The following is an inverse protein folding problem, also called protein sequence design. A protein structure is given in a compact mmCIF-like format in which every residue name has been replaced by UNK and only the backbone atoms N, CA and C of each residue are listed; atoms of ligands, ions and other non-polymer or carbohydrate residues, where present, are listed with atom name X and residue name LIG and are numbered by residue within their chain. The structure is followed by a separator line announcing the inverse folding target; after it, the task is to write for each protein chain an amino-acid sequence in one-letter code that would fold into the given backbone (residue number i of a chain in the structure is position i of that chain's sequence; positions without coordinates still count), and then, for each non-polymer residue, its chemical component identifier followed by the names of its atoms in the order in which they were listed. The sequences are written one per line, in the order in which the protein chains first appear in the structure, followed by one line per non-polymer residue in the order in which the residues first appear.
data_IF_737040253906
#
_entry.id   IF_737040253906
#
_cell.length_a   1.000
_cell.length_b   1.000
_cell.length_c   1.000
_cell.angle_alpha   90.00
_cell.angle_beta   90.00
_cell.angle_gamma   90.00
#
_symmetry.space_group_name_H-M   'P 1'
#
loop_
_entity.id
_entity.type
_entity.pdbx_description
1 polymer ?
#
# COMPACT_ATOMS: atom_id res chain seq x y z
N UNK A 1 -4.08 -17.30 -36.80
CA UNK A 1 -4.00 -15.94 -34.86
C UNK A 1 -2.97 -16.83 -34.12
N UNK A 2 -2.36 -16.06 -33.68
CA UNK A 2 -0.92 -16.40 -32.68
C UNK A 2 -1.56 -15.60 -31.45
N UNK A 3 -1.93 -16.59 -30.24
CA UNK A 3 -1.76 -16.26 -28.76
C UNK A 3 -0.33 -15.79 -28.01
N UNK A 4 -0.05 -14.77 -28.09
CA UNK A 4 1.00 -14.42 -27.79
C UNK A 4 0.90 -14.67 -25.91
N UNK A 5 1.74 -15.50 -25.70
CA UNK A 5 1.57 -15.97 -24.04
C UNK A 5 2.37 -14.76 -23.87
N UNK A 6 1.64 -13.97 -22.91
CA UNK A 6 2.59 -13.35 -22.14
C UNK A 6 3.45 -13.66 -21.50
N UNK A 7 4.43 -12.76 -20.91
CA UNK A 7 5.38 -13.59 -20.60
C UNK A 7 5.02 -12.82 -18.64
N UNK A 8 4.65 -13.70 -17.72
CA UNK A 8 4.34 -13.20 -16.37
C UNK A 8 5.92 -12.90 -16.35
N UNK A 9 6.09 -11.51 -15.89
CA UNK A 9 7.56 -10.94 -15.82
C UNK A 9 7.12 -11.33 -13.89
N UNK A 10 7.57 -12.28 -13.27
CA UNK A 10 7.32 -12.21 -11.93
C UNK A 10 8.91 -11.06 -11.01
N UNK A 11 8.41 -9.80 -10.37
CA UNK A 11 8.92 -9.06 -9.70
C UNK A 11 9.87 -10.07 -8.70
N UNK A 12 11.67 -9.34 -9.02
CA UNK A 12 12.68 -10.04 -8.08
C UNK A 12 12.27 -8.93 -6.96
N UNK A 13 13.02 -9.66 -5.69
CA UNK A 13 12.91 -9.11 -4.19
C UNK A 13 13.68 -7.44 -4.22
N UNK A 14 14.53 -7.38 -4.99
CA UNK A 14 14.80 -5.69 -5.37
C UNK A 14 13.39 -5.19 -6.26
N UNK A 15 12.85 -5.39 -7.41
CA UNK A 15 11.73 -4.66 -7.78
C UNK A 15 10.69 -4.21 -6.64
N UNK A 16 10.29 -5.47 -6.25
CA UNK A 16 9.51 -5.17 -4.99
C UNK A 16 9.69 -4.29 -3.80
N UNK A 17 11.39 -4.08 -3.50
CA UNK A 17 11.31 -2.99 -2.62
C UNK A 17 11.76 -1.59 -3.33
N UNK A 18 12.17 -2.10 -4.14
CA UNK A 18 12.03 -0.42 -4.89
C UNK A 18 11.16 0.01 -5.43
N UNK A 19 9.97 -0.70 -5.47
CA UNK A 19 8.46 -0.27 -5.86
C UNK A 19 7.80 0.08 -4.28
N UNK A 20 8.45 -0.92 -3.55
CA UNK A 20 7.50 -0.04 -2.05
C UNK A 20 8.12 0.93 -1.38
N UNK A 21 9.66 1.51 -1.67
CA UNK A 21 10.33 3.04 -1.67
C UNK A 21 9.48 3.94 -2.57
N UNK A 22 9.56 3.89 -3.77
CA UNK A 22 8.38 4.43 -4.54
C UNK A 22 7.18 4.78 -4.12
N UNK A 23 6.45 3.41 -3.75
CA UNK A 23 4.85 3.92 -3.86
C UNK A 23 4.84 4.58 -2.34
N UNK A 24 5.73 4.13 -1.61
CA UNK A 24 5.25 5.04 0.15
C UNK A 24 5.69 6.84 -0.04
N UNK A 25 7.31 6.80 -0.81
CA UNK A 25 7.49 7.96 -1.04
C UNK A 25 6.42 8.89 -1.85
N UNK A 26 5.41 8.00 -3.17
CA UNK A 26 4.49 8.79 -3.62
C UNK A 26 3.41 9.45 -2.87
N UNK A 27 3.37 8.14 -2.17
CA UNK A 27 1.60 8.21 -1.38
C UNK A 27 1.91 9.36 0.15
N UNK A 28 3.39 9.46 0.63
CA UNK A 28 3.29 10.99 1.76
C UNK A 28 3.19 11.99 0.97
N UNK A 29 4.18 12.21 -0.51
CA UNK A 29 4.08 13.67 -0.56
C UNK A 29 2.46 13.41 -1.17
N UNK A 30 1.90 12.80 -1.56
CA UNK A 30 0.56 13.40 -2.72
C UNK A 30 0.06 13.30 -0.72
N UNK A 31 -0.41 13.33 -0.31
CA UNK A 31 -0.83 12.96 1.29
C UNK A 31 -1.63 14.63 1.60
N UNK A 32 -3.04 14.19 1.77
CA UNK A 32 -3.89 15.65 1.83
C UNK A 32 -3.67 16.91 0.92
N UNK A 33 -2.74 16.26 -0.08
CA UNK A 33 -3.13 17.14 -1.76
C UNK A 33 -4.35 16.47 -2.45
N UNK A 34 -4.80 17.54 -3.15
CA UNK A 34 -6.37 17.12 -4.26
C UNK A 34 -5.96 16.04 -4.89
N UNK A 35 -4.52 15.45 -5.23
CA UNK A 35 -3.75 14.37 -6.17
C UNK A 35 -4.14 13.36 -5.27
N UNK A 36 -4.20 13.01 -4.29
CA UNK A 36 -4.60 11.69 -3.57
C UNK A 36 -6.09 11.93 -2.98
N UNK A 37 -6.78 10.44 -2.93
CA UNK A 37 -8.47 10.91 -2.71
C UNK A 37 -8.05 10.26 -0.91
N UNK A 38 -8.68 10.68 -0.04
CA UNK A 38 -8.60 10.22 1.13
C UNK A 38 -8.86 9.01 1.30
N UNK A 39 -9.19 7.98 0.58
CA UNK A 39 -8.99 6.14 0.67
C UNK A 39 -9.17 5.87 -1.26
N UNK A 40 -7.91 5.55 -1.01
CA UNK A 40 -7.18 5.11 -2.41
C UNK A 40 -6.85 3.30 -2.43
N UNK A 41 -6.87 3.07 -3.79
CA UNK A 41 -6.91 1.66 -3.56
C UNK A 41 -5.70 1.01 -4.43
N UNK A 42 -4.90 -0.17 -4.51
CA UNK A 42 -3.91 -0.85 -5.27
C UNK A 42 -4.18 -0.74 -6.84
N UNK A 43 -5.88 -0.86 -7.59
CA UNK A 43 -5.96 -0.99 -8.72
C UNK A 43 -5.71 0.30 -9.48
N UNK A 44 -5.75 1.98 -9.05
CA UNK A 44 -5.18 3.35 -9.22
C UNK A 44 -3.92 2.96 -9.49
N UNK A 45 -2.90 2.21 -9.04
CA UNK A 45 -1.50 2.46 -9.19
C UNK A 45 -1.24 1.83 -11.03
N UNK A 46 -0.56 2.83 -11.56
CA UNK A 46 -1.01 2.09 -13.20
C UNK A 46 0.59 1.89 -13.80
N UNK A 47 1.08 0.86 -14.37
CA UNK A 47 2.10 0.68 -14.50
C UNK A 47 2.09 1.03 -16.47
N UNK A 48 3.32 1.56 -17.13
CA UNK A 48 3.35 1.52 -18.78
C UNK A 48 3.71 0.17 -18.95
N UNK A 49 3.59 -0.44 -19.99
CA UNK A 49 3.33 -2.17 -20.47
C UNK A 49 4.29 -1.24 -21.77
N UNK A 50 5.25 -2.30 -21.23
CA UNK A 50 6.15 -2.60 -22.85
C UNK A 50 6.31 -3.55 -23.88
N UNK A 51 6.99 -4.02 -24.36
CA UNK A 51 7.04 -5.51 -25.36
C UNK A 51 8.05 -6.22 -24.47
N UNK A 52 8.94 -5.46 -23.93
CA UNK A 52 9.52 -6.50 -22.68
C UNK A 52 8.87 -6.92 -21.15
N UNK A 53 8.14 -5.74 -20.99
CA UNK A 53 6.94 -6.20 -19.61
C UNK A 53 6.80 -4.76 -19.39
N UNK A 54 6.00 -4.51 -17.78
CA UNK A 54 5.59 -3.50 -17.74
C UNK A 54 7.23 -2.75 -16.70
N UNK A 55 6.77 -1.39 -16.86
CA UNK A 55 8.21 -0.37 -16.29
C UNK A 55 7.40 -0.30 -14.55
N UNK A 56 8.08 -1.44 -13.70
CA UNK A 56 7.94 -1.05 -12.66
C UNK A 56 8.19 0.61 -12.38
N UNK A 57 9.52 0.81 -12.12
CA UNK A 57 10.72 2.55 -11.62
C UNK A 57 9.57 3.22 -11.71
N UNK A 58 8.34 3.30 -12.78
CA UNK A 58 7.70 4.63 -13.14
C UNK A 58 6.44 3.97 -12.72
N UNK A 59 5.81 4.00 -11.56
CA UNK A 59 3.77 4.15 -11.12
C UNK A 59 3.86 4.91 -11.34
N UNK A 60 2.35 4.98 -12.16
CA UNK A 60 1.07 6.71 -11.96
C UNK A 60 0.12 5.82 -11.09
N UNK A 61 0.04 6.92 -10.67
CA UNK A 61 -1.58 7.47 -9.91
C UNK A 61 -2.61 7.87 -10.45
N UNK A 62 -3.41 6.72 -10.75
CA UNK A 62 -4.75 7.69 -10.95
C UNK A 62 -5.56 8.16 -10.58
N UNK A 63 -5.85 10.06 -11.07
CA UNK A 63 -7.01 10.05 -10.23
C UNK A 63 -8.42 10.81 -10.95
N UNK A 64 -9.24 10.76 -10.82
CA UNK A 64 -10.54 10.70 -11.24
C UNK A 64 -11.27 12.45 -10.55
N UNK A 65 -10.56 13.40 -11.68
CA UNK A 65 -10.79 14.76 -11.78
C UNK A 65 -12.52 15.14 -12.05
N UNK A 66 -13.15 14.85 -11.01
CA UNK A 66 -14.68 14.96 -10.89
C UNK A 66 -14.86 16.35 -12.25
N UNK A 67 -15.07 16.64 -13.11
CA UNK A 67 -16.39 17.78 -13.55
C UNK A 67 -17.22 17.87 -12.90
N UNK A 68 -18.01 19.07 -12.52
CA UNK A 68 -18.79 19.18 -11.52
C UNK A 68 -20.31 18.67 -11.45
N UNK A 69 -20.21 17.90 -12.54
CA UNK A 69 -21.58 16.75 -13.30
C UNK A 69 -21.15 15.99 -13.22
N UNK A 70 -21.14 15.21 -12.06
CA UNK A 70 -21.80 14.04 -11.82
C UNK A 70 -21.71 13.15 -10.59
N UNK A 71 -21.88 13.41 -9.11
CA UNK A 71 -22.30 12.54 -8.14
C UNK A 71 -22.91 11.39 -8.48
N UNK A 72 -22.31 10.64 -8.86
CA UNK A 72 -22.99 9.35 -9.39
C UNK A 72 -21.62 8.73 -7.84
N UNK A 73 -22.69 8.30 -6.78
CA UNK A 73 -22.49 7.76 -5.54
C UNK A 73 -22.22 6.45 -6.21
N UNK A 74 -21.31 5.77 -6.61
CA UNK A 74 -21.60 4.40 -6.36
C UNK A 74 -20.84 3.82 -4.81
N UNK A 75 -22.44 3.06 -4.31
CA UNK A 75 -21.40 2.63 -2.86
C UNK A 75 -20.37 2.28 -3.30
N UNK A 76 -18.86 2.10 -3.65
CA UNK A 76 -17.80 1.35 -3.37
C UNK A 76 -17.45 0.92 -1.96
N UNK A 77 -18.28 -0.05 -1.43
CA UNK A 77 -17.39 -0.93 0.27
C UNK A 77 -16.34 0.14 -0.19
N UNK A 78 -16.45 0.63 0.70
CA UNK A 78 -14.80 1.37 0.97
C UNK A 78 -14.11 0.34 1.95
N UNK A 79 -13.13 -0.38 1.20
CA UNK A 79 -12.36 -1.43 2.05
C UNK A 79 -11.68 -1.23 2.75
N UNK A 80 -11.24 -0.12 3.33
CA UNK A 80 -10.64 0.43 4.82
C UNK A 80 -11.25 1.54 5.30
N UNK A 81 -12.30 2.01 5.18
CA UNK A 81 -13.12 2.29 6.03
C UNK A 81 -13.32 1.97 7.49
N UNK A 82 -13.31 1.70 8.62
CA UNK A 82 -13.54 0.82 9.65
C UNK A 82 -12.79 1.92 11.35
N UNK A 83 -13.40 1.80 12.17
CA UNK A 83 -13.46 2.50 13.25
C UNK A 83 -12.01 2.02 13.74
N UNK A 84 -11.63 1.17 13.19
CA UNK A 84 -10.06 0.59 13.90
C UNK A 84 -9.26 0.72 12.86
N UNK A 85 -9.27 1.16 11.69
CA UNK A 85 -8.27 1.87 10.50
C UNK A 85 -8.86 3.39 10.71
N UNK A 86 -7.45 4.10 11.21
CA UNK A 86 -7.82 5.67 11.96
C UNK A 86 -6.75 6.51 10.66
N UNK A 87 -6.14 6.06 9.39
CA UNK A 87 -5.63 6.27 8.83
C UNK A 87 -5.95 5.78 7.66
N UNK A 88 -7.22 5.41 6.79
CA UNK A 88 -7.01 4.75 5.40
C UNK A 88 -5.96 4.61 4.19
N UNK A 89 -5.33 6.12 4.20
CA UNK A 89 -4.14 5.97 3.26
C UNK A 89 -3.09 5.51 3.62
N UNK A 90 -2.74 5.35 4.66
CA UNK A 90 -1.55 4.82 5.22
C UNK A 90 -1.96 3.06 5.28
N UNK A 91 -3.34 2.41 6.00
CA UNK A 91 -3.65 1.16 5.92
C UNK A 91 -3.78 1.03 4.49
N UNK A 92 -4.03 1.21 3.29
CA UNK A 92 -3.66 1.05 2.55
C UNK A 92 -2.98 0.68 1.55
N UNK A 93 -1.71 1.83 2.18
CA UNK A 93 -0.22 1.78 1.84
C UNK A 93 0.42 0.54 2.82
N UNK A 94 0.04 0.01 4.10
CA UNK A 94 0.33 -1.31 4.66
C UNK A 94 0.17 -2.69 4.09
N UNK A 95 -1.18 -2.51 3.34
CA UNK A 95 -1.82 -3.27 2.82
C UNK A 95 -0.81 -3.84 1.41
N UNK A 96 -0.51 -2.54 0.90
CA UNK A 96 0.07 -2.63 -0.75
C UNK A 96 1.84 -3.01 -0.30
N UNK A 97 2.04 -2.76 0.68
CA UNK A 97 3.53 -3.37 1.19
C UNK A 97 3.74 -4.84 1.82
N UNK A 98 2.43 -5.13 2.09
CA UNK A 98 2.38 -6.46 2.75
C UNK A 98 2.19 -7.43 0.97
N UNK A 99 1.40 -6.78 0.66
CA UNK A 99 1.04 -7.93 -0.93
C UNK A 99 2.28 -7.76 -1.67
N UNK A 100 3.12 -6.41 -1.86
CA UNK A 100 4.47 -6.44 -2.64
C UNK A 100 5.73 -7.73 -1.77
N UNK A 101 5.54 -7.79 -0.24
CA UNK A 101 6.62 -8.39 0.38
C UNK A 101 6.18 -9.50 -0.14
N UNK A 102 5.30 -9.89 0.45
CA UNK A 102 4.86 -11.86 0.06
C UNK A 102 4.32 -12.06 -1.34
N UNK A 103 4.06 -11.00 -2.51
CA UNK A 103 3.94 -11.19 -3.72
C UNK A 103 2.37 -11.87 -3.74
N UNK A 104 1.77 -11.65 -2.88
CA UNK A 104 0.13 -12.27 -2.68
C UNK A 104 -0.97 -10.97 -2.33
N UNK A 105 -1.71 -10.99 -3.40
CA UNK A 105 -2.56 -9.87 -2.60
C UNK A 105 -3.51 -10.34 -1.44
N UNK A 106 -3.68 -9.50 -0.72
CA UNK A 106 -4.32 -9.52 0.16
C UNK A 106 -5.75 -10.76 0.28
N UNK A 107 -6.68 -10.84 -0.06
CA UNK A 107 -7.81 -11.58 -0.82
C UNK A 107 -7.08 -13.32 -0.62
N UNK A 108 -5.92 -13.86 -1.29
CA UNK A 108 -5.50 -14.52 -1.26
C UNK A 108 -4.76 -15.16 0.53
N UNK A 109 -4.48 -13.98 1.08
CA UNK A 109 -3.64 -14.50 2.48
C UNK A 109 -4.91 -14.28 3.87
N UNK A 110 -5.96 -13.80 3.16
CA UNK A 110 -7.17 -14.19 4.05
C UNK A 110 -7.64 -15.39 4.86
N UNK A 111 -7.69 -15.24 6.01
CA UNK A 111 -8.41 -17.03 6.40
C UNK A 111 -9.79 -16.64 6.76
N UNK A 112 -10.44 -17.86 6.35
CA UNK A 112 -12.04 -17.91 6.82
C UNK A 112 -12.54 -17.61 8.13
N UNK A 113 -11.79 -17.78 8.97
CA UNK A 113 -12.03 -16.93 10.54
C UNK A 113 -11.97 -15.38 10.67
N UNK A 114 -11.50 -15.04 9.48
CA UNK A 114 -11.70 -13.36 9.74
C UNK A 114 -12.72 -12.43 9.15
N UNK A 115 -13.38 -13.66 8.27
CA UNK A 115 -14.78 -13.22 7.32
C UNK A 115 -15.43 -13.21 8.42
N UNK A 116 -16.44 -12.19 8.01
CA UNK A 116 -17.82 -11.91 8.39
C UNK A 116 -18.81 -13.25 8.31
N UNK A 117 -19.63 -13.21 9.27
CA UNK A 117 -21.09 -14.64 9.30
C UNK A 117 -21.06 -15.14 8.34
N UNK A 118 -21.33 -14.60 7.16
CA UNK A 118 -21.90 -14.21 5.39
C UNK A 118 -20.48 -15.04 4.81
N UNK A 119 -18.99 -14.83 5.19
CA UNK A 119 -18.30 -15.63 4.79
C UNK A 119 -17.71 -14.49 3.83
N UNK A 120 -18.09 -13.31 3.87
CA UNK A 120 -17.55 -12.12 3.18
C UNK A 120 -16.70 -11.37 3.38
N UNK A 121 -16.03 -10.86 3.16
CA UNK A 121 -14.75 -9.94 3.37
C UNK A 121 -15.05 -8.19 3.82
N UNK A 122 -15.05 -8.13 4.80
CA UNK A 122 -15.02 -6.77 4.77
C UNK A 122 -14.01 -5.87 5.48
N UNK A 123 -14.06 -4.50 5.88
CA UNK A 123 -12.88 -3.72 6.02
C UNK A 123 -12.37 -4.06 7.22
N UNK A 124 -13.44 -4.64 8.27
CA UNK A 124 -12.30 -4.88 9.85
C UNK A 124 -11.76 -6.74 9.68
N UNK A 125 -11.91 -7.69 8.63
CA UNK A 125 -11.41 -8.70 8.19
C UNK A 125 -10.17 -7.84 7.65
N UNK A 126 -10.43 -6.98 6.40
CA UNK A 126 -8.52 -6.31 5.63
C UNK A 126 -8.19 -6.31 7.01
N UNK A 127 -8.32 -5.46 8.06
CA UNK A 127 -7.57 -4.94 8.99
C UNK A 127 -7.16 -6.37 9.64
N UNK A 128 -7.80 -7.67 9.90
CA UNK A 128 -7.62 -8.73 10.49
C UNK A 128 -6.50 -9.61 10.19
N UNK A 129 -6.89 -9.58 8.85
CA UNK A 129 -5.66 -10.08 7.77
C UNK A 129 -4.12 -9.73 7.99
N UNK A 130 -4.68 -8.18 7.53
CA UNK A 130 -3.10 -6.94 7.28
C UNK A 130 -2.52 -6.99 8.67
N UNK A 131 -3.15 -7.26 10.05
CA UNK A 131 -2.49 -6.98 11.12
C UNK A 131 -1.79 -8.44 11.99
N UNK A 132 -2.52 -9.47 11.52
CA UNK A 132 -1.63 -10.88 12.03
C UNK A 132 -1.11 -10.72 10.44
N UNK A 133 -0.45 -10.26 9.35
CA UNK A 133 0.32 -10.57 8.22
C UNK A 133 1.40 -9.75 9.05
N UNK A 134 1.85 -9.03 9.83
CA UNK A 134 2.56 -8.09 9.98
C UNK A 134 3.86 -8.88 10.43
N UNK A 135 3.60 -9.73 11.50
CA UNK A 135 4.43 -10.82 12.19
C UNK A 135 5.68 -11.70 10.80
N UNK A 136 4.85 -11.75 10.10
CA UNK A 136 5.35 -12.94 8.72
C UNK A 136 6.24 -11.81 7.82
N UNK A 137 5.57 -10.43 7.79
CA UNK A 137 6.19 -9.66 7.11
C UNK A 137 7.94 -9.45 7.81
N UNK A 138 7.90 -9.58 9.23
CA UNK A 138 9.33 -9.18 9.87
C UNK A 138 10.29 -10.90 9.28
N UNK A 139 9.52 -11.95 9.07
CA UNK A 139 9.99 -12.83 8.58
C UNK A 139 10.82 -12.88 7.40
N UNK A 140 10.07 -12.41 6.46
CA UNK A 140 10.00 -12.64 5.03
C UNK A 140 11.21 -11.34 4.40
N UNK A 141 9.97 -9.84 4.39
CA UNK A 141 11.07 -8.42 4.51
C UNK A 141 12.00 -7.98 5.35
N UNK A 142 12.27 -8.70 6.39
CA UNK A 142 13.35 -7.88 7.83
C UNK A 142 13.05 -7.42 8.42
N UNK A 143 13.62 -6.81 9.53
CA UNK A 143 13.09 -5.71 10.83
C UNK A 143 12.64 -4.37 10.14
N UNK A 144 13.39 -3.98 9.66
CA UNK A 144 13.02 -2.44 8.75
C UNK A 144 11.85 -2.12 7.91
N UNK A 145 11.90 -3.42 6.94
CA UNK A 145 10.60 -3.90 6.40
C UNK A 145 8.95 -3.54 6.90
N UNK A 146 9.09 -4.75 8.10
CA UNK A 146 8.34 -5.45 8.83
C UNK A 146 7.64 -4.02 10.30
N UNK A 147 8.78 -2.96 10.30
CA UNK A 147 8.44 -1.85 10.76
C UNK A 147 7.72 -1.13 10.27
N UNK A 148 7.99 -0.78 8.95
CA UNK A 148 7.37 0.06 7.87
C UNK A 148 6.14 -0.42 7.98
N UNK A 149 5.95 -1.57 8.05
CA UNK A 149 4.87 -1.95 7.52
C UNK A 149 3.81 -2.29 8.75
N UNK A 150 4.39 -2.27 9.75
CA UNK A 150 3.32 -2.27 11.24
C UNK A 150 3.21 -0.52 11.56
N UNK A 151 3.95 0.21 10.95
CA UNK A 151 3.77 1.92 11.32
C UNK A 151 2.27 1.92 10.61
N UNK A 152 2.44 1.39 9.29
CA UNK A 152 1.40 1.96 8.63
C UNK A 152 0.06 1.44 8.90
N UNK A 153 -0.02 0.07 9.20
CA UNK A 153 -1.29 -0.98 10.01
C UNK A 153 -1.45 -0.80 11.25
N UNK A 154 -0.68 -0.86 12.62
CA UNK A 154 -1.03 -1.11 13.68
C UNK A 154 -1.10 0.67 13.95
N UNK A 155 -1.65 1.23 15.24
CA UNK A 155 -2.36 2.87 15.33
C UNK A 155 -1.07 3.49 15.57
N UNK A 156 0.31 3.81 15.13
CA UNK A 156 1.22 4.38 15.28
C UNK A 156 1.02 5.90 14.89
N UNK A 157 0.01 5.80 13.84
CA UNK A 157 -0.13 7.63 13.11
C UNK A 157 -1.82 7.61 13.93
N UNK A 158 -2.43 8.27 14.86
CA UNK A 158 -3.15 8.41 15.26
C UNK A 158 -3.39 10.01 14.40
N UNK A 159 -4.46 9.57 13.71
CA UNK A 159 -5.22 11.29 12.97
C UNK A 159 -5.62 12.42 13.50
N UNK A 160 -6.27 11.80 15.16
CA UNK A 160 -6.49 12.39 16.31
C UNK A 160 -5.08 13.17 17.09
N UNK A 161 -4.17 12.69 16.84
CA UNK A 161 -3.27 13.92 16.91
C UNK A 161 -3.59 15.27 16.47
N UNK A 162 -4.64 15.72 16.73
CA UNK A 162 -5.66 17.58 16.27
C UNK A 162 -4.13 18.40 16.39
N UNK A 163 -2.95 18.39 16.59
CA UNK A 163 -1.79 18.97 17.25
C UNK A 163 -0.95 18.74 16.03
N UNK A 164 -0.98 17.63 15.07
CA UNK A 164 -0.06 17.32 13.71
C UNK A 164 -0.31 18.21 12.46
N UNK A 165 0.45 19.19 12.26
CA UNK A 165 0.96 19.81 10.92
C UNK A 165 1.34 19.02 9.90
N UNK A 166 0.59 19.04 9.01
CA UNK A 166 0.97 18.22 7.24
C UNK A 166 2.23 17.90 7.29
N UNK A 167 2.83 18.58 7.41
CA UNK A 167 4.36 18.95 7.35
C UNK A 167 5.11 18.16 8.65
N UNK A 168 4.75 17.68 10.08
CA UNK A 168 4.77 16.78 11.07
C UNK A 168 4.75 15.48 10.55
N UNK A 169 3.32 15.25 9.85
CA UNK A 169 2.97 14.02 9.67
C UNK A 169 3.77 13.55 8.22
N UNK A 170 4.09 14.30 7.17
CA UNK A 170 5.09 13.80 6.18
C UNK A 170 6.21 13.77 6.51
N UNK A 171 7.14 14.21 7.78
CA UNK A 171 8.14 13.69 8.51
C UNK A 171 8.18 12.83 9.06
N UNK A 172 7.03 12.60 9.36
CA UNK A 172 7.52 11.14 10.77
C UNK A 172 6.83 9.93 9.55
N UNK A 173 5.99 10.50 9.00
CA UNK A 173 5.76 9.17 7.83
C UNK A 173 6.95 8.88 6.86
N UNK A 174 7.88 10.03 6.76
CA UNK A 174 9.31 9.37 5.92
C UNK A 174 9.97 9.00 6.81
N UNK A 175 10.04 9.09 8.21
CA UNK A 175 11.55 8.55 9.56
C UNK A 175 10.88 7.40 9.34
N UNK A 176 9.25 7.02 9.77
CA UNK A 176 9.24 5.73 10.27
C UNK A 176 8.66 5.03 8.70
N UNK A 177 8.27 5.43 7.94
CA UNK A 177 8.45 4.26 6.70
C UNK A 177 9.16 4.14 5.76
N UNK A 178 9.18 5.70 5.11
CA UNK A 178 10.56 5.40 4.01
C UNK A 178 11.85 5.00 4.23
N UNK A 179 12.36 5.98 5.28
CA UNK A 179 13.78 5.91 5.61
C UNK A 179 14.37 4.56 6.09
N UNK A 180 13.33 3.75 6.63
CA UNK A 180 13.39 2.41 6.76
C UNK A 180 13.39 1.32 5.37
N UNK A 181 12.47 1.71 4.20
CA UNK A 181 12.63 0.82 3.20
C UNK A 181 13.98 1.58 2.37
N UNK A 182 14.07 2.43 2.25
CA UNK A 182 15.47 3.03 1.60
C UNK A 182 16.68 2.78 1.99
N UNK A 183 16.89 2.74 3.68
CA UNK A 183 17.80 1.76 4.01
C UNK A 183 17.91 0.31 3.55
N UNK A 184 17.06 -0.56 3.76
CA UNK A 184 16.94 -1.86 2.78
C UNK A 184 17.59 -1.87 1.81
N UNK A 185 16.79 -1.17 0.72
CA UNK A 185 17.16 -0.89 -0.75
C UNK A 185 18.65 -0.90 -0.37
N UNK A 186 19.31 0.18 -0.05
CA UNK A 186 20.79 0.52 0.11
C UNK A 186 21.91 -1.08 0.31
N UNK A 187 21.20 -1.41 1.45
CA UNK A 187 21.91 -2.53 1.91
C UNK A 187 21.70 -3.62 0.43
N UNK A 188 20.71 -3.84 0.11
CA UNK A 188 20.45 -4.68 -0.87
C UNK A 188 21.68 -4.13 -2.14
N UNK A 189 21.61 -3.01 -2.64
CA UNK A 189 22.57 -2.35 -3.66
C UNK A 189 24.21 -2.69 -3.19
N UNK A 190 24.42 -2.99 -1.78
CA UNK A 190 25.79 -2.84 -1.46
C UNK A 190 26.02 -1.14 -1.36
N UNK A 191 25.48 -0.65 -1.31
CA UNK A 191 25.55 0.74 -1.09
C UNK A 191 25.79 1.55 0.37
N UNK A 192 26.57 1.36 1.28
CA UNK A 192 27.12 1.53 2.40
C UNK A 192 27.59 3.28 2.29
#
# INVERSE_FOLDING_TARGET
MGRGRGIQHRLSRADRLQLAVILASSILQLYQTPWLEDVWQKDEILFIQRTDGPVYGQPFITRHLSSAVSKQTKPKLEPHTHPVIRNPVLFALGVLLIELCLSKPLEQLRLPEEMDKDGHPNPLSNWMTANRLVDEIYMEGGSRYGDAVRHCIRRDFDRRDANLEREDFQQAGYDKIVSLLEKDLKDLHGLR
#
